data_IF_178061653547
#
_entry.id   IF_178061653547
#
_cell.length_a   1.000
_cell.length_b   1.000
_cell.length_c   1.000
_cell.angle_alpha   90.00
_cell.angle_beta   90.00
_cell.angle_gamma   90.00
#
_symmetry.space_group_name_H-M   'P 1'
#
loop_
_entity.id
_entity.type
_entity.pdbx_description
1 polymer ?
#
# COMPACT_ATOMS: atom_id res chain seq x y z
N UNK A 1 0.83 6.65 44.94
CA UNK A 1 2.67 6.47 44.06
C UNK A 1 2.64 6.35 43.13
N UNK A 2 2.82 7.45 41.71
CA UNK A 2 2.48 7.42 40.61
C UNK A 2 4.43 6.81 40.03
N UNK A 3 3.78 5.09 39.16
CA UNK A 3 4.51 4.48 38.40
C UNK A 3 4.86 5.60 36.89
N UNK A 4 5.70 6.03 36.81
CA UNK A 4 6.08 6.39 35.32
C UNK A 4 6.92 5.18 35.04
N UNK A 5 6.87 4.75 33.69
CA UNK A 5 7.07 3.89 33.63
C UNK A 5 7.62 4.31 31.80
N UNK A 6 8.36 5.43 31.43
CA UNK A 6 9.02 6.17 30.39
C UNK A 6 10.04 5.31 29.87
N UNK A 7 9.85 4.35 29.65
CA UNK A 7 11.29 4.29 28.98
C UNK A 7 11.18 4.77 27.20
N UNK A 8 12.29 5.50 27.22
CA UNK A 8 12.46 6.44 26.60
C UNK A 8 12.86 5.59 24.98
N UNK A 9 11.84 5.30 24.17
CA UNK A 9 12.33 4.91 22.71
C UNK A 9 11.27 5.40 21.87
N UNK A 10 11.99 5.68 20.86
CA UNK A 10 11.64 7.28 20.33
C UNK A 10 10.71 6.40 19.41
N UNK A 11 9.77 6.90 19.34
CA UNK A 11 7.99 6.54 18.75
C UNK A 11 8.30 6.34 16.81
N UNK A 12 8.23 4.88 16.88
CA UNK A 12 8.97 4.36 15.43
C UNK A 12 7.56 5.12 14.73
N UNK A 13 7.85 5.31 13.24
CA UNK A 13 7.47 5.90 12.51
C UNK A 13 7.24 4.87 10.76
N UNK A 14 6.19 5.64 10.69
CA UNK A 14 5.39 5.27 9.05
C UNK A 14 5.74 5.86 7.96
N UNK A 15 5.69 5.28 6.83
CA UNK A 15 5.83 6.52 6.27
C UNK A 15 4.57 6.00 4.78
N UNK A 16 3.28 6.76 4.63
CA UNK A 16 2.76 6.33 3.49
C UNK A 16 2.50 6.81 2.51
N UNK A 17 2.46 6.60 1.28
CA UNK A 17 2.24 6.86 -0.21
C UNK A 17 0.88 6.96 -0.28
N UNK A 18 0.26 7.67 -1.31
CA UNK A 18 -1.34 7.94 -1.66
C UNK A 18 -2.22 7.38 -0.32
N UNK A 19 -1.74 8.71 0.63
CA UNK A 19 -2.34 8.74 1.93
C UNK A 19 -3.55 9.42 2.03
N UNK A 20 -4.06 10.25 1.26
CA UNK A 20 -5.03 10.89 1.16
C UNK A 20 -6.47 10.48 1.35
N UNK A 21 -6.66 9.23 0.93
CA UNK A 21 -8.15 8.44 0.89
C UNK A 21 -7.33 7.02 0.71
N UNK A 22 -8.96 5.98 0.95
CA UNK A 22 -8.71 4.54 1.03
C UNK A 22 -7.66 4.09 1.85
N UNK A 23 -7.32 2.96 1.25
CA UNK A 23 -6.22 1.99 1.93
C UNK A 23 -5.27 3.12 2.36
N UNK A 24 -4.57 3.86 1.83
CA UNK A 24 -3.79 4.74 2.51
C UNK A 24 -3.93 5.52 3.58
N UNK A 25 -5.21 5.86 3.68
CA UNK A 25 -5.63 6.94 4.86
C UNK A 25 -5.95 5.54 5.79
N UNK A 26 -6.63 4.38 5.49
CA UNK A 26 -6.80 3.90 6.68
C UNK A 26 -5.76 2.84 7.01
N UNK A 27 -5.01 2.85 6.45
CA UNK A 27 -3.69 2.24 7.01
C UNK A 27 -2.53 3.11 7.90
N UNK A 28 -2.77 4.85 7.49
CA UNK A 28 -2.15 5.73 8.17
C UNK A 28 -2.61 5.64 9.45
N UNK A 29 -4.08 5.62 9.45
CA UNK A 29 -5.01 5.80 10.62
C UNK A 29 -4.81 4.71 11.71
N UNK A 30 -4.73 2.92 10.98
CA UNK A 30 -4.22 2.05 11.92
C UNK A 30 -2.90 2.31 12.39
N UNK A 31 -1.73 2.57 11.81
CA UNK A 31 -0.13 2.80 12.57
C UNK A 31 -0.42 3.92 13.67
N UNK A 32 -1.23 5.24 13.08
CA UNK A 32 -1.49 6.01 14.66
C UNK A 32 -1.96 5.35 15.45
N UNK A 33 -3.31 4.21 15.98
CA UNK A 33 -3.52 3.49 16.70
C UNK A 33 -2.70 2.56 16.98
N UNK A 34 -1.96 1.76 16.80
CA UNK A 34 -0.80 1.75 17.18
C UNK A 34 0.60 2.19 17.65
N UNK A 35 0.39 3.30 18.14
CA UNK A 35 1.22 4.19 18.63
C UNK A 35 2.35 4.33 17.49
N UNK A 36 2.84 4.61 16.44
CA UNK A 36 3.45 5.30 15.32
C UNK A 36 3.32 6.77 15.41
N UNK A 37 4.09 7.21 14.83
CA UNK A 37 3.93 8.64 14.39
C UNK A 37 3.80 8.70 12.57
N UNK A 38 3.48 9.30 11.84
CA UNK A 38 2.76 8.69 10.38
C UNK A 38 3.58 10.14 9.26
N UNK A 39 3.61 9.99 8.40
CA UNK A 39 4.12 10.70 7.57
C UNK A 39 3.44 10.16 6.19
N UNK A 40 2.12 11.31 5.88
CA UNK A 40 1.14 10.96 4.47
C UNK A 40 1.50 11.84 3.40
N UNK A 41 2.14 11.11 2.42
CA UNK A 41 2.48 11.00 1.33
C UNK A 41 1.16 10.97 0.17
N UNK A 42 1.40 12.40 -0.63
CA UNK A 42 -0.36 12.06 -1.66
C UNK A 42 0.51 13.11 -2.52
N UNK A 43 -0.06 13.05 -4.06
CA UNK A 43 -0.07 14.05 -5.03
C UNK A 43 -1.38 15.30 -4.82
N UNK A 44 -2.27 14.86 -4.11
CA UNK A 44 -3.36 15.63 -3.96
C UNK A 44 -2.98 16.37 -2.71
N UNK A 45 -2.30 17.77 -2.74
CA UNK A 45 -2.22 18.24 -0.84
C UNK A 45 -3.08 18.98 -0.25
N UNK A 46 -4.45 19.49 -0.75
CA UNK A 46 -5.58 19.54 -0.22
C UNK A 46 -6.50 18.16 0.00
N UNK A 47 -6.57 17.77 -0.44
CA UNK A 47 -7.24 15.97 0.36
C UNK A 47 -6.45 15.65 1.43
N UNK A 48 -4.79 15.83 1.06
CA UNK A 48 -3.97 15.11 2.21
C UNK A 48 -4.16 16.22 3.65
N UNK A 49 -4.08 17.33 3.37
CA UNK A 49 -4.08 18.30 4.65
C UNK A 49 -5.67 17.96 5.03
N UNK A 50 -6.64 17.75 4.67
CA UNK A 50 -8.04 17.53 5.10
C UNK A 50 -8.06 15.89 5.77
N UNK A 51 -7.81 15.35 5.14
CA UNK A 51 -7.56 13.83 5.55
C UNK A 51 -6.28 13.75 6.72
N UNK A 52 -5.28 14.40 6.82
CA UNK A 52 -4.72 14.64 8.35
C UNK A 52 -4.88 14.99 9.43
N UNK A 53 -6.20 16.47 9.30
CA UNK A 53 -6.57 17.58 10.30
C UNK A 53 -7.84 16.19 10.71
N UNK A 54 -8.17 15.66 10.05
CA UNK A 54 -9.34 14.59 10.36
C UNK A 54 -8.90 13.60 11.26
N UNK A 55 -7.69 13.07 11.23
CA UNK A 55 -7.09 12.24 12.12
C UNK A 55 -7.02 12.14 13.52
N UNK A 56 -7.32 11.44 14.32
CA UNK A 56 -7.83 11.09 15.81
C UNK A 56 -6.81 11.72 16.71
N UNK A 57 -5.37 11.88 16.28
CA UNK A 57 -4.26 12.58 16.82
C UNK A 57 -3.06 12.97 15.64
N UNK A 58 -3.84 14.11 14.99
CA UNK A 58 -3.28 14.83 13.91
C UNK A 58 -1.60 15.37 14.61
N UNK A 59 -1.32 15.65 16.14
CA UNK A 59 0.02 15.87 16.70
C UNK A 59 1.24 14.80 16.31
N UNK A 60 0.63 13.32 15.59
CA UNK A 60 1.82 12.79 15.50
C UNK A 60 1.93 12.27 13.68
N UNK A 61 0.98 13.14 13.00
CA UNK A 61 0.88 12.99 11.93
C UNK A 61 1.67 14.37 11.06
N UNK A 62 2.26 14.14 9.60
CA UNK A 62 2.89 14.83 9.39
C UNK A 62 1.96 14.88 7.50
N UNK A 63 1.53 15.79 6.99
CA UNK A 63 1.54 16.11 5.53
C UNK A 63 1.91 16.46 4.37
N UNK A 64 2.79 15.59 3.61
CA UNK A 64 3.35 16.06 2.59
C UNK A 64 3.34 15.96 1.32
N UNK A 65 2.90 16.61 0.43
CA UNK A 65 1.97 17.00 -0.82
C UNK A 65 3.99 16.08 -1.72
N UNK A 66 3.60 15.27 -2.75
CA UNK A 66 4.70 14.66 -3.31
C UNK A 66 4.33 13.73 -4.67
N UNK A 67 4.31 13.64 -5.36
CA UNK A 67 4.46 13.23 -6.95
C UNK A 67 5.58 11.82 -6.56
N UNK A 68 5.06 10.35 -6.14
CA UNK A 68 5.87 9.89 -6.38
C UNK A 68 6.83 9.16 -7.64
N UNK A 69 6.15 9.33 -8.80
CA UNK A 69 6.89 9.47 -9.81
C UNK A 69 8.34 10.15 -9.81
N UNK A 70 8.39 11.20 -8.97
CA UNK A 70 9.44 12.21 -9.46
C UNK A 70 10.58 12.36 -8.38
N UNK A 71 11.88 11.49 -8.18
CA UNK A 71 12.68 11.53 -7.59
C UNK A 71 13.11 12.53 -6.62
N UNK A 72 13.02 13.97 -7.01
CA UNK A 72 13.74 14.89 -6.46
C UNK A 72 12.18 15.06 -5.34
N UNK A 73 10.95 15.29 -5.59
CA UNK A 73 10.24 14.96 -4.76
C UNK A 73 10.14 14.07 -3.63
N UNK A 74 10.15 13.01 -4.31
CA UNK A 74 10.16 11.98 -3.03
C UNK A 74 11.36 12.17 -2.25
N UNK A 75 12.42 12.51 -2.85
CA UNK A 75 13.98 12.72 -1.65
C UNK A 75 13.59 13.90 -0.87
N UNK A 76 12.67 15.16 -1.27
CA UNK A 76 12.45 15.78 -0.73
C UNK A 76 11.49 16.08 0.57
N UNK A 77 10.46 15.21 0.43
CA UNK A 77 9.50 14.89 1.01
C UNK A 77 10.03 13.41 2.36
N UNK A 78 11.36 12.91 1.90
CA UNK A 78 11.33 11.96 2.87
C UNK A 78 13.07 12.85 3.45
N UNK A 79 13.52 13.55 2.76
CA UNK A 79 14.33 14.95 4.04
C UNK A 79 13.00 15.47 5.25
N UNK A 80 12.11 15.77 4.75
CA UNK A 80 11.58 16.52 5.82
C UNK A 80 10.61 15.18 6.71
N UNK A 81 10.73 13.85 6.56
CA UNK A 81 10.52 13.24 7.34
C UNK A 81 11.15 12.79 8.74
N UNK A 82 12.81 12.74 7.94
CA UNK A 82 13.74 12.96 9.08
C UNK A 82 14.07 14.22 9.85
N UNK A 83 13.41 15.68 9.27
CA UNK A 83 13.45 16.38 10.19
C UNK A 83 12.41 16.19 10.89
N UNK A 84 11.44 16.31 10.77
CA UNK A 84 10.26 16.07 11.60
C UNK A 84 10.26 14.89 12.78
N UNK A 85 10.94 13.85 12.56
CA UNK A 85 10.91 12.71 13.30
C UNK A 85 12.04 11.53 13.29
N UNK A 86 13.21 11.93 12.93
CA UNK A 86 14.47 11.39 13.24
C UNK A 86 14.71 10.16 12.88
N UNK A 87 13.68 9.36 12.15
CA UNK A 87 13.79 7.85 11.97
C UNK A 87 12.78 7.58 10.60
N UNK A 88 12.69 6.31 10.41
CA UNK A 88 11.71 5.84 9.61
C UNK A 88 11.73 4.21 10.02
N UNK A 89 10.79 3.48 10.21
CA UNK A 89 10.76 2.06 10.47
C UNK A 89 9.60 1.33 9.27
N UNK A 90 8.86 1.92 8.94
CA UNK A 90 7.46 1.05 8.16
C UNK A 90 7.93 2.04 6.67
N UNK A 91 7.49 1.48 5.65
CA UNK A 91 7.30 2.06 4.71
C UNK A 91 5.82 1.54 3.71
N UNK A 92 4.93 1.91 3.52
CA UNK A 92 3.98 1.60 2.22
C UNK A 92 3.98 2.63 1.36
N UNK A 93 4.14 1.51 0.11
CA UNK A 93 3.78 2.01 -1.24
C UNK A 93 2.88 1.36 -1.64
N UNK A 94 1.64 2.83 -1.10
CA UNK A 94 0.53 2.25 -1.80
C UNK A 94 -0.32 3.21 -3.22
N UNK A 95 0.39 4.12 -3.55
CA UNK A 95 0.05 5.65 -4.49
C UNK A 95 0.12 4.29 -5.63
N UNK A 96 -0.90 4.62 -6.16
CA UNK A 96 -1.18 4.03 -7.63
C UNK A 96 -2.10 4.44 -8.69
N UNK A 97 -2.26 4.59 -9.56
CA UNK A 97 -3.12 4.73 -10.78
C UNK A 97 -3.66 3.53 -11.70
N UNK A 98 -4.35 3.72 -12.17
CA UNK A 98 -5.21 2.53 -12.88
C UNK A 98 -5.93 3.32 -14.34
N UNK A 99 -5.31 2.43 -15.30
CA UNK A 99 -5.98 2.69 -16.65
C UNK A 99 -7.05 1.61 -16.93
N UNK A 100 -8.31 2.27 -17.37
CA UNK A 100 -9.15 1.10 -17.86
C UNK A 100 -9.75 1.08 -19.59
N UNK A 101 -9.06 0.35 -20.08
CA UNK A 101 -9.13 0.46 -21.98
C UNK A 101 -8.50 -1.00 -22.00
N UNK A 102 -9.69 -0.81 -23.41
CA UNK A 102 -8.51 -1.88 -24.45
C UNK A 102 -7.22 -2.20 -24.71
N UNK A 103 -6.71 -2.83 -24.93
CA UNK A 103 -4.99 -3.18 -25.29
C UNK A 103 -4.62 -2.58 -26.42
N UNK A 104 -5.15 -2.26 -27.21
CA UNK A 104 -5.42 -1.84 -28.70
C UNK A 104 -5.16 -0.40 -29.06
N UNK A 105 -6.04 0.19 -27.64
CA UNK A 105 -6.44 1.84 -27.63
C UNK A 105 -5.58 2.59 -26.17
N UNK A 106 -5.15 1.30 -25.36
CA UNK A 106 -4.46 2.25 -24.74
C UNK A 106 -2.60 2.36 -25.19
N UNK A 107 -2.60 3.65 -25.02
CA UNK A 107 -1.47 4.60 -24.79
C UNK A 107 -0.33 4.52 -24.80
N UNK A 108 0.98 4.84 -25.41
CA UNK A 108 2.30 4.74 -24.95
C UNK A 108 2.23 5.59 -23.32
N UNK A 109 1.94 6.48 -23.67
CA UNK A 109 1.98 7.35 -22.28
C UNK A 109 1.61 7.32 -21.21
N UNK A 110 0.01 6.78 -21.56
CA UNK A 110 -0.86 6.05 -20.64
C UNK A 110 -0.01 5.21 -20.07
N UNK A 111 0.10 4.01 -20.84
CA UNK A 111 1.19 3.19 -19.97
C UNK A 111 2.52 3.43 -19.76
N UNK A 112 3.29 4.63 -19.83
CA UNK A 112 4.77 5.02 -18.98
C UNK A 112 3.76 5.78 -17.73
N UNK A 113 3.01 6.28 -17.58
CA UNK A 113 2.57 7.21 -16.51
C UNK A 113 2.22 5.91 -15.45
N UNK A 114 1.65 4.69 -15.87
CA UNK A 114 0.94 3.74 -14.91
C UNK A 114 2.32 3.16 -14.48
N UNK A 115 3.63 3.02 -15.45
CA UNK A 115 4.66 2.77 -15.32
C UNK A 115 5.18 3.57 -13.77
N UNK A 116 5.36 4.75 -14.14
CA UNK A 116 6.00 5.82 -13.30
C UNK A 116 5.49 5.36 -11.63
N UNK A 117 4.55 5.98 -11.80
CA UNK A 117 3.72 5.52 -10.70
C UNK A 117 3.62 4.68 -9.39
N UNK A 118 3.12 3.45 -10.46
CA UNK A 118 3.06 2.01 -9.58
C UNK A 118 4.38 0.82 -9.69
N UNK A 119 5.18 1.34 -10.19
CA UNK A 119 6.75 0.65 -10.23
C UNK A 119 7.97 1.78 -10.07
N UNK A 120 7.87 2.85 -11.08
CA UNK A 120 9.54 3.33 -10.71
C UNK A 120 9.03 4.33 -9.48
N UNK A 121 7.60 4.76 -8.64
CA UNK A 121 7.32 5.21 -7.36
C UNK A 121 8.43 4.69 -6.01
N UNK A 122 7.65 3.20 -6.19
CA UNK A 122 7.64 2.17 -5.32
C UNK A 122 9.57 2.02 -4.93
N UNK A 123 10.29 2.02 -5.90
CA UNK A 123 11.69 2.14 -6.57
C UNK A 123 12.06 2.92 -5.66
N UNK A 124 11.82 4.28 -5.85
CA UNK A 124 12.36 5.51 -5.62
C UNK A 124 11.66 5.66 -3.94
N UNK A 125 11.09 5.51 -3.73
CA UNK A 125 10.68 5.31 -2.15
C UNK A 125 11.38 4.64 -1.49
N UNK A 126 11.15 3.39 -2.13
CA UNK A 126 12.43 2.52 -0.87
C UNK A 126 13.84 3.09 -1.36
N UNK A 127 14.47 3.52 -2.26
CA UNK A 127 16.07 4.11 -2.43
C UNK A 127 15.83 5.20 -1.41
N UNK A 128 15.43 6.10 -1.04
CA UNK A 128 14.82 7.14 -0.16
C UNK A 128 15.17 6.70 1.10
N UNK A 129 14.25 5.95 1.79
CA UNK A 129 13.68 5.14 2.74
C UNK A 129 14.69 4.31 3.23
N UNK A 130 15.18 3.48 2.80
CA UNK A 130 16.03 2.25 3.42
C UNK A 130 17.37 2.78 3.54
N UNK A 131 18.07 3.95 3.36
CA UNK A 131 19.34 4.48 4.24
C UNK A 131 19.11 4.89 5.42
N UNK A 132 17.82 5.64 5.74
CA UNK A 132 17.15 6.03 6.97
C UNK A 132 17.21 4.89 7.50
N UNK A 133 16.31 3.63 7.60
CA UNK A 133 16.01 2.53 8.05
C UNK A 133 17.30 1.96 8.52
N UNK A 134 18.15 1.72 7.77
CA UNK A 134 19.49 1.45 7.82
C UNK A 134 19.97 1.98 9.00
N UNK A 135 20.54 3.00 9.56
CA UNK A 135 20.69 4.02 10.30
C UNK A 135 19.78 3.79 11.29
N UNK A 136 18.82 3.05 11.79
CA UNK A 136 18.14 3.59 13.12
C UNK A 136 17.56 1.73 13.19
N UNK A 137 18.32 1.11 12.35
CA UNK A 137 17.78 -0.77 12.98
C UNK A 137 17.72 -1.38 12.03
N UNK A 138 17.09 -1.38 11.22
CA UNK A 138 16.25 -2.01 9.93
C UNK A 138 15.00 -1.35 10.10
N UNK A 139 13.84 -1.99 9.67
CA UNK A 139 12.68 -1.72 9.32
C UNK A 139 11.92 -2.35 8.40
N UNK A 140 10.36 -2.41 7.72
CA UNK A 140 9.56 -3.64 7.15
C UNK A 140 9.06 -2.20 5.96
N UNK A 141 8.94 -2.86 4.22
CA UNK A 141 8.29 -2.07 3.36
C UNK A 141 7.16 -2.76 2.84
N UNK A 142 6.10 -2.55 2.85
CA UNK A 142 4.89 -3.03 2.59
C UNK A 142 4.47 -2.39 0.74
N UNK A 143 4.55 -3.51 -0.13
CA UNK A 143 3.91 -2.75 -1.34
C UNK A 143 2.63 -3.35 -1.81
N UNK A 144 1.61 -2.43 -2.06
CA UNK A 144 0.63 -2.30 -2.26
C UNK A 144 0.36 -2.46 -3.97
N UNK A 145 0.44 -4.09 -3.73
CA UNK A 145 0.10 -4.52 -5.57
C UNK A 145 -1.64 -5.11 -5.85
N UNK A 146 -1.98 -5.79 -6.44
CA UNK A 146 -3.32 -6.18 -6.61
C UNK A 146 -3.16 -7.76 -7.22
N UNK A 147 -4.73 -7.87 -7.29
CA UNK A 147 -4.57 -9.54 -7.75
C UNK A 147 -4.65 -9.82 -9.41
N UNK A 148 -5.08 -8.36 -9.72
CA UNK A 148 -4.66 -8.03 -11.44
C UNK A 148 -3.25 -8.01 -12.01
N UNK A 149 -2.10 -8.34 -10.79
CA UNK A 149 -1.14 -8.43 -10.93
C UNK A 149 -0.52 -10.44 -10.86
N UNK A 150 -1.63 -10.80 -10.10
CA UNK A 150 -1.75 -12.28 -9.93
C UNK A 150 -1.93 -12.62 -10.85
N UNK A 151 -3.15 -12.86 -11.48
CA UNK A 151 -3.97 -12.99 -12.64
C UNK A 151 -4.07 -12.18 -13.58
N UNK A 152 -4.68 -12.26 -14.93
CA UNK A 152 -4.44 -11.36 -16.14
C UNK A 152 -6.13 -10.77 -15.77
N UNK A 153 -6.60 -9.68 -16.33
CA UNK A 153 -7.78 -9.02 -16.07
C UNK A 153 -8.00 -7.96 -17.22
N UNK A 154 -9.18 -8.16 -17.47
CA UNK A 154 -9.77 -7.38 -18.74
C UNK A 154 -9.46 -5.83 -18.26
N UNK A 155 -9.27 -5.52 -19.92
CA UNK A 155 -9.26 -4.10 -19.99
C UNK A 155 -7.68 -3.40 -18.76
N UNK A 156 -6.79 -4.09 -18.33
CA UNK A 156 -5.70 -3.08 -17.17
C UNK A 156 -4.67 -3.80 -17.62
N UNK A 157 -4.24 -3.73 -19.14
CA UNK A 157 -3.07 -3.69 -19.52
C UNK A 157 -1.90 -3.48 -18.80
N UNK A 158 -1.92 -2.09 -18.38
CA UNK A 158 -0.73 -1.21 -17.91
C UNK A 158 -0.90 -1.65 -16.31
N UNK A 159 -2.35 -1.60 -15.73
CA UNK A 159 -1.98 -1.81 -14.39
C UNK A 159 -1.75 -3.12 -13.76
N UNK A 160 -2.32 -3.91 -14.75
CA UNK A 160 -2.03 -5.38 -14.14
C UNK A 160 -0.56 -5.94 -14.13
N UNK A 161 0.20 -5.13 -15.57
CA UNK A 161 1.21 -6.00 -16.26
C UNK A 161 2.37 -4.45 -14.63
N UNK A 162 1.79 -3.60 -14.37
CA UNK A 162 2.49 -2.70 -13.32
C UNK A 162 2.75 -3.74 -11.91
N UNK A 163 1.54 -4.20 -11.44
CA UNK A 163 1.34 -4.58 -10.33
C UNK A 163 1.64 -6.00 -10.06
N UNK A 164 1.85 -6.58 -11.50
CA UNK A 164 2.55 -8.22 -11.47
C UNK A 164 4.60 -7.82 -11.52
N UNK A 165 5.43 -6.23 -12.35
CA UNK A 165 6.01 -6.11 -11.91
C UNK A 165 6.26 -5.89 -10.55
N UNK A 166 5.34 -5.05 -9.84
CA UNK A 166 5.55 -4.74 -8.40
C UNK A 166 6.10 -5.98 -7.67
N UNK A 167 5.15 -6.78 -7.54
CA UNK A 167 5.27 -8.20 -6.84
C UNK A 167 6.82 -9.31 -7.44
N UNK A 168 7.76 -8.89 -8.26
CA UNK A 168 8.68 -9.54 -8.87
C UNK A 168 10.05 -7.98 -8.47
N UNK A 169 9.54 -7.03 -7.96
CA UNK A 169 9.84 -5.62 -7.01
C UNK A 169 10.38 -6.09 -5.81
N UNK A 170 9.45 -6.15 -5.18
CA UNK A 170 9.37 -6.88 -4.16
C UNK A 170 10.21 -7.81 -3.22
N UNK A 171 10.28 -8.92 -4.07
CA UNK A 171 11.34 -10.03 -4.05
C UNK A 171 12.67 -9.81 -4.46
N UNK A 172 13.23 -9.08 -5.32
CA UNK A 172 14.19 -8.58 -5.55
C UNK A 172 15.09 -7.53 -4.17
N UNK A 173 13.77 -6.96 -3.62
CA UNK A 173 14.24 -5.56 -2.45
C UNK A 173 14.10 -6.39 -1.44
N UNK A 174 13.61 -7.88 -1.14
CA UNK A 174 13.45 -8.42 0.05
C UNK A 174 15.33 -9.49 -0.14
N UNK A 175 15.76 -9.75 -0.86
CA UNK A 175 16.83 -10.52 -1.26
C UNK A 175 17.88 -9.40 -0.85
N UNK A 176 17.77 -8.29 -1.48
CA UNK A 176 18.99 -7.20 -1.31
C UNK A 176 19.04 -6.82 -0.09
N UNK A 177 17.85 -6.49 0.39
CA UNK A 177 18.04 -5.50 2.11
C UNK A 177 17.76 -6.23 2.77
N UNK A 178 17.56 -7.68 3.22
CA UNK A 178 17.06 -8.89 4.16
C UNK A 178 17.82 -8.95 4.83
N UNK A 179 19.68 -8.96 4.84
CA UNK A 179 20.66 -8.97 5.48
C UNK A 179 21.08 -7.79 6.36
N UNK A 180 20.44 -6.59 5.30
CA UNK A 180 20.42 -5.84 6.12
C UNK A 180 19.59 -5.13 7.24
N UNK A 181 18.40 -6.23 7.26
CA UNK A 181 17.19 -5.94 8.42
C UNK A 181 16.04 -5.28 8.00
N UNK A 182 16.22 -5.22 6.91
CA UNK A 182 14.71 -4.54 6.02
C UNK A 182 14.15 -5.69 5.41
N UNK A 183 12.70 -6.27 6.10
CA UNK A 183 11.52 -6.91 5.51
C UNK A 183 11.36 -6.29 4.14
N UNK A 184 10.87 -6.64 3.32
CA UNK A 184 9.95 -6.45 2.26
C UNK A 184 8.78 -7.09 1.65
N UNK A 185 7.89 -7.29 2.09
CA UNK A 185 6.33 -7.68 1.36
C UNK A 185 5.19 -7.22 0.27
N UNK A 186 4.72 -8.02 0.03
CA UNK A 186 3.79 -7.07 -0.80
C UNK A 186 2.13 -7.72 -0.21
N UNK A 187 1.23 -6.57 0.09
CA UNK A 187 -0.49 -6.98 0.04
C UNK A 187 -0.75 -7.42 -1.79
N UNK A 188 -1.60 -8.12 -1.99
CA UNK A 188 -2.30 -8.15 -3.19
C UNK A 188 -4.03 -8.05 -3.00
N UNK A 189 -4.48 -6.81 -2.78
CA UNK A 189 -6.25 -6.52 -2.25
C UNK A 189 -6.74 -6.80 -3.69
N UNK A 190 -7.63 -7.55 -3.15
CA UNK A 190 -8.97 -7.60 -3.97
C UNK A 190 -9.92 -6.57 -4.51
N UNK A 191 -11.10 -6.78 -5.02
CA UNK A 191 -11.80 -5.84 -4.64
C UNK A 191 -12.27 -4.80 -3.65
N UNK A 192 -12.46 -3.60 -3.40
CA UNK A 192 -12.19 -3.21 -2.16
C UNK A 192 -13.08 -1.63 -2.23
N UNK A 193 -13.95 -1.59 -0.87
CA UNK A 193 -14.79 -0.49 -1.11
C UNK A 193 -14.00 0.53 -1.11
N UNK A 194 -13.32 1.37 -2.23
CA UNK A 194 -12.53 2.44 -2.12
C UNK A 194 -13.64 3.69 -2.70
N UNK A 195 -13.05 4.75 -2.98
CA UNK A 195 -13.92 5.84 -4.51
C UNK A 195 -13.27 5.22 -4.96
N UNK A 196 -12.10 5.02 -5.81
CA UNK A 196 -12.15 4.24 -7.15
C UNK A 196 -12.87 3.47 -7.53
N UNK A 197 -12.97 2.22 -6.73
CA UNK A 197 -14.22 1.20 -6.78
C UNK A 197 -15.69 1.86 -7.51
N UNK A 198 -15.69 2.90 -6.25
CA UNK A 198 -17.48 2.91 -6.71
C UNK A 198 -17.62 4.02 -7.87
N UNK A 199 -16.30 4.49 -8.37
CA UNK A 199 -16.30 5.07 -10.14
C UNK A 199 -16.69 4.42 -11.26
N UNK A 200 -15.50 3.53 -10.52
CA UNK A 200 -15.40 2.47 -11.98
C UNK A 200 -16.34 1.01 -12.35
N UNK A 201 -17.24 0.44 -11.13
CA UNK A 201 -17.37 -0.53 -10.69
C UNK A 201 -18.73 -0.59 -10.95
N UNK A 202 -19.78 -0.65 -11.93
CA UNK A 202 -21.51 -0.42 -11.92
C UNK A 202 -21.87 -1.44 -10.90
N UNK A 203 -23.30 -1.60 -10.34
CA UNK A 203 -23.85 -2.14 -9.99
C UNK A 203 -23.60 -4.07 -10.67
N UNK A 204 -23.41 -4.51 -11.76
CA UNK A 204 -23.50 -5.64 -12.48
C UNK A 204 -21.42 -5.89 -12.22
N UNK A 205 -21.09 -5.23 -12.43
CA UNK A 205 -19.77 -5.27 -12.43
C UNK A 205 -19.45 -6.09 -10.97
N UNK A 206 -20.33 -5.29 -10.09
CA UNK A 206 -20.38 -5.53 -8.83
C UNK A 206 -20.68 -6.99 -7.98
N UNK A 207 -22.03 -6.99 -8.97
CA UNK A 207 -22.63 -8.50 -8.92
C UNK A 207 -21.70 -9.90 -9.63
N UNK A 208 -20.85 -9.42 -10.29
CA UNK A 208 -19.95 -10.25 -10.89
C UNK A 208 -19.00 -10.29 -9.87
N UNK A 209 -18.16 -9.79 -9.62
CA UNK A 209 -17.15 -9.51 -8.26
C UNK A 209 -17.80 -10.17 -7.82
N UNK A 210 -18.60 -10.19 -6.24
CA UNK A 210 -19.81 -10.89 -5.19
C UNK A 210 -19.84 -12.61 -5.88
N UNK A 211 -20.29 -12.91 -7.16
CA UNK A 211 -20.13 -13.77 -7.32
C UNK A 211 -19.08 -14.89 -7.49
N UNK A 212 -17.63 -14.19 -8.02
CA UNK A 212 -16.54 -14.45 -7.85
C UNK A 212 -15.64 -14.74 -6.64
N UNK A 213 -15.83 -13.73 -6.00
CA UNK A 213 -15.29 -13.88 -4.42
C UNK A 213 -16.16 -14.76 -3.42
N UNK A 214 -15.14 -15.88 -2.93
CA UNK A 214 -15.40 -17.34 -1.95
C UNK A 214 -16.34 -16.34 -0.93
N UNK A 215 -15.88 -15.22 0.01
CA UNK A 215 -16.56 -14.32 0.72
C UNK A 215 -17.76 -13.00 0.30
N UNK A 216 -17.71 -13.74 -0.71
CA UNK A 216 -19.35 -13.07 -1.73
C UNK A 216 -19.31 -11.40 -1.43
N UNK A 217 -18.13 -10.62 -0.94
CA UNK A 217 -18.57 -9.20 -0.40
C UNK A 217 -17.06 -8.65 -0.85
N UNK A 218 -16.95 -7.34 -1.41
CA UNK A 218 -15.76 -6.24 -1.31
C UNK A 218 -14.96 -6.61 0.35
N UNK A 219 -13.73 -6.69 0.23
CA UNK A 219 -12.87 -5.77 1.23
C UNK A 219 -13.31 -4.34 1.75
N UNK A 220 -12.88 -4.02 2.69
CA UNK A 220 -12.57 -2.32 3.28
C UNK A 220 -11.18 -2.11 3.44
N UNK A 221 -10.76 -1.25 3.38
CA UNK A 221 -9.68 -0.51 3.54
C UNK A 221 -8.75 -0.72 4.92
N UNK A 222 -9.38 -1.05 5.52
CA UNK A 222 -8.91 -1.25 7.17
C UNK A 222 -8.90 -2.68 7.60
N UNK A 223 -9.47 -3.56 6.34
CA UNK A 223 -8.92 -5.02 6.71
C UNK A 223 -8.12 -5.17 5.57
N UNK A 224 -7.42 -3.98 4.44
CA UNK A 224 -5.76 -4.33 4.26
C UNK A 224 -5.22 -3.50 4.96
N UNK A 225 -5.56 -2.73 6.13
CA UNK A 225 -4.64 -1.76 6.73
C UNK A 225 -3.94 -2.67 7.35
N UNK A 226 -4.89 -3.31 8.03
CA UNK A 226 -4.76 -4.65 9.22
C UNK A 226 -3.64 -5.66 8.70
N UNK A 227 -3.80 -6.42 7.27
CA UNK A 227 -2.93 -6.95 6.79
C UNK A 227 -1.73 -5.90 6.79
N UNK A 228 -1.37 -4.87 6.26
CA UNK A 228 -0.18 -4.31 5.95
C UNK A 228 0.42 -4.09 7.28
N UNK A 229 -0.19 -3.96 8.20
CA UNK A 229 0.34 -3.40 9.95
C UNK A 229 0.64 -4.89 10.64
N UNK A 230 0.34 -5.99 10.00
CA UNK A 230 0.63 -7.36 10.43
C UNK A 230 1.98 -7.74 9.34
N UNK A 231 2.52 -7.28 8.13
CA UNK A 231 3.26 -7.43 8.10
C UNK A 231 4.81 -6.58 8.34
N UNK A 232 4.08 -5.31 8.97
CA UNK A 232 5.14 -4.31 9.36
C UNK A 232 5.62 -4.68 10.68
N UNK A 233 4.57 -5.34 11.78
CA UNK A 233 4.85 -5.30 12.66
C UNK A 233 5.89 -7.06 12.69
N UNK A 234 6.41 -6.58 14.39
CA UNK A 234 7.73 -7.93 14.77
C UNK A 234 6.46 -9.29 14.70
N UNK A 235 5.73 -9.41 14.78
CA UNK A 235 4.73 -11.16 14.28
C UNK A 235 5.22 -11.50 12.88
N UNK A 236 5.53 -10.77 11.99
CA UNK A 236 6.21 -11.14 10.63
C UNK A 236 7.81 -11.30 10.62
N UNK A 237 8.23 -11.17 11.74
CA UNK A 237 9.45 -10.91 11.36
C UNK A 237 10.36 -12.03 10.94
N UNK A 238 9.80 -13.51 10.45
CA UNK A 238 10.28 -14.30 9.23
C UNK A 238 9.86 -14.40 7.97
N UNK A 239 8.78 -13.35 8.03
CA UNK A 239 7.87 -13.38 6.66
C UNK A 239 8.79 -11.91 6.03
N UNK A 240 9.11 -12.20 4.60
CA UNK A 240 10.41 -11.54 3.48
C UNK A 240 9.59 -11.83 2.51
N UNK A 241 9.77 -11.40 1.21
CA UNK A 241 9.67 -11.35 -0.17
C UNK A 241 8.29 -12.43 -0.40
N UNK A 242 7.82 -12.40 0.08
CA UNK A 242 6.46 -12.44 0.20
C UNK A 242 4.97 -11.85 -0.61
N UNK A 243 3.74 -12.54 -1.09
CA UNK A 243 2.80 -11.13 -1.38
C UNK A 243 1.98 -12.15 -1.22
N UNK A 244 1.16 -11.48 0.16
CA UNK A 244 0.03 -11.86 0.71
C UNK A 244 -1.18 -11.56 -0.23
N UNK A 245 -2.23 -12.21 -1.02
CA UNK A 245 -3.88 -11.91 -1.07
C UNK A 245 -4.63 -11.80 -0.44
N UNK A 246 -4.85 -10.56 -0.12
CA UNK A 246 -6.29 -9.91 0.85
C UNK A 246 -7.53 -9.58 -0.25
N UNK A 247 -7.95 -10.91 -0.39
CA UNK A 247 -8.62 -10.72 -1.92
C UNK A 247 -10.06 -11.42 -1.18
N UNK A 248 -10.41 -11.81 -0.27
CA UNK A 248 -12.03 -12.84 -0.30
C UNK A 248 -11.63 -14.18 -0.83
N UNK A 249 -10.65 -14.50 -0.80
CA UNK A 249 -10.31 -16.05 -1.40
C UNK A 249 -10.60 -16.25 -3.20
N UNK A 250 -10.50 -14.59 -3.92
CA UNK A 250 -10.71 -14.47 -5.44
C UNK A 250 -9.39 -14.96 -5.97
N UNK A 251 -8.65 -15.21 -5.60
CA UNK A 251 -7.15 -15.52 -6.16
C UNK A 251 -7.11 -17.58 -6.22
N UNK A 252 -7.53 -17.57 -4.64
CA UNK A 252 -7.53 -19.23 -4.76
C UNK A 252 -8.57 -19.91 -5.19
N UNK A 253 -9.64 -19.29 -5.51
CA UNK A 253 -11.12 -19.95 -6.47
C UNK A 253 -10.66 -20.28 -7.97
N UNK A 254 -9.84 -21.74 -8.44
CA UNK A 254 -9.61 -21.67 -9.71
C UNK A 254 -11.10 -21.58 -10.45
N UNK A 255 -12.09 -22.84 -10.26
CA UNK A 255 -13.24 -22.87 -10.66
C UNK A 255 -13.90 -22.89 -9.65
N UNK A 256 -14.75 -21.32 -9.46
CA UNK A 256 -15.70 -20.70 -8.93
C UNK A 256 -16.75 -21.25 -9.21
N UNK A 257 -17.92 -22.00 -8.77
CA UNK A 257 -19.25 -22.50 -9.48
C UNK A 257 -20.27 -21.68 -8.09
N UNK A 258 -20.70 -20.77 -8.84
CA UNK A 258 -21.35 -19.69 -7.58
C UNK A 258 -22.95 -20.57 -7.63
N UNK A 259 -23.32 -21.39 -8.64
CA UNK A 259 -24.67 -22.13 -8.24
C UNK A 259 -24.54 -23.05 -7.59
N UNK A 260 -23.41 -23.25 -7.07
CA UNK A 260 -23.31 -24.28 -5.89
C UNK A 260 -23.11 -24.37 -4.37
N UNK A 261 -22.67 -22.98 -4.19
CA UNK A 261 -23.17 -22.24 -2.99
C UNK A 261 -24.35 -22.00 -2.81
N UNK A 262 -25.05 -21.49 -3.35
CA UNK A 262 -27.12 -21.23 -3.37
C UNK A 262 -27.71 -22.92 -2.58
N UNK A 263 -26.59 -23.80 -2.69
CA UNK A 263 -27.35 -25.07 -2.35
C UNK A 263 -27.25 -25.59 -0.90
N UNK A 264 -26.16 -24.82 -0.05
CA UNK A 264 -26.12 -24.77 1.00
C UNK A 264 -27.01 -23.79 1.98
#
# INVERSE_FOLDING_TARGET
MSGESATGHPATVAVITGAARGIGLATATWFLAAGYRVALLDIDGPALKAATRALKDPSRAIALCCDVSLQPEVEAAIRQVVVAFGRIDSLVNNAGVAIFKPLLETTHEEWRRVMAVNLDGPFLCTQACAPVMLRTGGGSIVNIASISGLRASTLRVAYGTSKAALMHLTRQQAVELGNLGIRVNAVAPGPVETEMARQVHSPAIRADYRDAIPLARYGTPEEIAATVGFLCSPAASYVNGQVLAADGGFDASGVGLPTLRRKA
#
